data_IF_657773950545
#
_entry.id   IF_657773950545
#
_cell.length_a   1.000
_cell.length_b   1.000
_cell.length_c   1.000
_cell.angle_alpha   90.00
_cell.angle_beta   90.00
_cell.angle_gamma   90.00
#
_symmetry.space_group_name_H-M   'P 1'
#
loop_
_entity.id
_entity.type
_entity.pdbx_description
1 polymer ?
#
# COMPACT_ATOMS: atom_id res chain seq x y z
N UNK A 1 70.50 -2.29 7.68
CA UNK A 1 69.57 -2.82 8.42
C UNK A 1 68.00 -2.42 8.78
N UNK A 2 67.51 -0.34 8.30
CA UNK A 2 66.52 -0.03 8.24
C UNK A 2 65.67 -0.15 7.15
N UNK A 3 65.78 -0.64 6.07
CA UNK A 3 65.59 0.04 4.63
C UNK A 3 63.99 -1.27 4.47
N UNK A 4 64.51 -2.66 4.73
CA UNK A 4 63.89 -3.61 4.77
C UNK A 4 62.51 -3.37 5.53
N UNK A 5 62.63 -2.50 6.92
CA UNK A 5 61.10 -2.89 7.73
C UNK A 5 60.54 -1.72 7.25
N UNK A 6 60.72 -0.96 6.52
CA UNK A 6 59.68 0.18 6.56
C UNK A 6 58.89 -0.26 5.04
N UNK A 7 59.48 -1.42 3.99
CA UNK A 7 58.64 -1.65 3.13
C UNK A 7 58.00 -2.92 3.30
N UNK A 8 58.00 -3.50 4.60
CA UNK A 8 57.59 -4.37 4.61
C UNK A 8 55.76 -4.15 5.17
N UNK A 9 56.64 -2.93 6.08
CA UNK A 9 54.96 -2.14 6.62
C UNK A 9 53.77 -1.83 5.62
N UNK A 10 54.45 -1.08 4.82
CA UNK A 10 53.90 -0.42 3.21
C UNK A 10 52.91 -1.27 2.78
N UNK A 11 53.10 -2.53 2.61
CA UNK A 11 52.79 -3.47 2.03
C UNK A 11 51.61 -4.38 2.97
N UNK A 12 51.57 -4.13 4.23
CA UNK A 12 50.58 -4.98 5.31
C UNK A 12 49.36 -3.65 5.07
N UNK A 13 50.12 -2.39 5.00
CA UNK A 13 48.47 -1.32 5.23
C UNK A 13 48.14 -1.21 3.82
N UNK A 14 48.75 -1.44 2.25
CA UNK A 14 47.83 -1.53 0.91
C UNK A 14 47.30 -2.70 0.74
N UNK A 15 47.42 -4.22 1.61
CA UNK A 15 46.60 -4.94 1.68
C UNK A 15 45.75 -4.98 2.60
N UNK A 16 45.49 -4.37 3.95
CA UNK A 16 44.66 -3.88 4.56
C UNK A 16 43.17 -3.06 4.23
N UNK A 17 43.46 -2.35 2.88
CA UNK A 17 43.00 -1.40 2.05
C UNK A 17 42.16 -1.77 0.96
N UNK A 18 42.35 -2.85 0.78
CA UNK A 18 41.50 -3.61 -0.19
C UNK A 18 40.24 -4.22 0.29
N UNK A 19 40.43 -4.91 1.42
CA UNK A 19 39.56 -5.36 1.93
C UNK A 19 37.82 -4.84 2.40
N UNK A 20 38.06 -3.44 2.15
CA UNK A 20 36.95 -2.29 2.41
C UNK A 20 36.32 -2.37 1.02
N UNK A 21 35.92 -2.86 -0.16
CA UNK A 21 35.22 -2.64 -1.20
C UNK A 21 34.43 -3.56 -1.23
N UNK A 22 34.03 -4.11 -0.16
CA UNK A 22 33.06 -4.76 -0.47
C UNK A 22 31.67 -4.32 -1.14
N UNK A 23 31.28 -4.79 -2.25
CA UNK A 23 30.41 -4.29 -3.36
C UNK A 23 28.75 -4.15 -2.11
N UNK A 24 28.67 -2.82 -2.17
CA UNK A 24 27.11 -2.49 -1.54
C UNK A 24 26.37 -3.49 -2.14
N UNK A 25 26.10 -4.71 -1.47
CA UNK A 25 25.00 -5.49 -1.71
C UNK A 25 23.64 -4.68 -2.07
N UNK A 26 23.62 -4.24 -3.32
CA UNK A 26 22.39 -3.94 -3.34
C UNK A 26 21.24 -5.30 -3.44
N UNK A 27 19.81 -4.49 -2.82
CA UNK A 27 18.86 -5.46 -3.45
C UNK A 27 19.04 -6.46 -1.95
N UNK A 28 19.16 -7.61 -1.26
CA UNK A 28 19.09 -7.97 -0.54
C UNK A 28 17.51 -9.22 -0.75
N UNK A 29 16.69 -8.31 -0.74
CA UNK A 29 15.40 -8.67 -0.35
C UNK A 29 14.70 -8.92 -2.01
N UNK A 30 15.10 -8.42 -3.37
CA UNK A 30 14.98 -8.51 -4.83
C UNK A 30 15.60 -10.28 -5.48
N UNK A 31 16.68 -10.13 -4.54
CA UNK A 31 17.63 -11.81 -4.93
C UNK A 31 16.76 -12.35 -4.53
N UNK A 32 16.33 -12.42 -2.89
CA UNK A 32 15.78 -13.30 -2.54
C UNK A 32 14.26 -13.64 -3.04
N UNK A 33 13.69 -12.61 -3.52
CA UNK A 33 12.58 -12.90 -4.34
C UNK A 33 12.75 -13.95 -5.53
N UNK A 34 13.52 -13.15 -6.35
CA UNK A 34 14.15 -14.09 -7.39
C UNK A 34 14.77 -15.22 -7.33
N UNK A 35 15.38 -16.02 -6.58
CA UNK A 35 16.28 -17.03 -5.48
C UNK A 35 14.69 -17.76 -5.67
N UNK A 36 13.76 -17.72 -4.27
CA UNK A 36 12.23 -18.14 -4.23
C UNK A 36 11.86 -18.19 -5.24
N UNK A 37 11.59 -17.68 -6.28
CA UNK A 37 10.71 -17.40 -7.97
C UNK A 37 9.03 -16.85 -7.08
N UNK A 38 9.02 -16.58 -5.98
CA UNK A 38 7.82 -16.21 -5.57
C UNK A 38 7.82 -14.90 -4.65
N UNK A 39 7.14 -13.80 -5.10
CA UNK A 39 6.52 -12.49 -3.91
C UNK A 39 6.07 -12.75 -2.65
N UNK A 40 6.16 -12.57 -1.38
CA UNK A 40 5.88 -12.93 0.16
C UNK A 40 4.92 -11.41 -0.01
N UNK A 41 3.83 -11.05 0.06
CA UNK A 41 3.43 -9.76 0.46
C UNK A 41 1.94 -10.05 1.86
N UNK A 42 2.21 -9.04 2.63
CA UNK A 42 1.48 -8.76 3.54
C UNK A 42 0.03 -8.22 3.69
N UNK A 43 -1.06 -8.56 3.43
CA UNK A 43 -1.99 -7.96 2.77
C UNK A 43 -3.25 -8.14 4.45
N UNK A 44 -4.35 -7.47 4.04
CA UNK A 44 -5.44 -7.30 5.07
C UNK A 44 -5.82 -9.19 4.92
N UNK A 45 -6.31 -8.88 6.46
CA UNK A 45 -7.33 -10.73 6.36
C UNK A 45 -8.71 -10.42 5.94
N UNK A 46 -9.16 -9.22 5.42
CA UNK A 46 -10.47 -9.40 4.53
C UNK A 46 -11.57 -7.99 4.29
N UNK A 47 -10.62 -7.11 4.06
CA UNK A 47 -11.13 -6.24 3.71
C UNK A 47 -11.37 -5.91 1.91
N UNK A 48 -12.95 -5.97 1.81
CA UNK A 48 -13.58 -5.76 0.22
C UNK A 48 -12.80 -4.66 -0.02
N UNK A 49 -12.40 -4.92 -1.86
CA UNK A 49 -12.00 -3.24 -2.61
C UNK A 49 -10.44 -3.40 -1.75
N UNK A 50 -9.54 -3.54 -1.06
CA UNK A 50 -8.31 -3.49 -0.69
C UNK A 50 -7.87 -4.59 -1.20
N UNK A 51 -8.15 -5.92 -0.23
CA UNK A 51 -7.55 -7.37 0.13
C UNK A 51 -8.01 -8.39 0.62
N UNK A 52 -9.07 -9.04 -0.27
CA UNK A 52 -9.88 -10.08 0.05
C UNK A 52 -9.77 -11.17 -0.66
N UNK A 53 -9.77 -12.37 0.03
CA UNK A 53 -10.30 -13.67 -0.82
C UNK A 53 -11.61 -13.90 -0.98
N UNK A 54 -11.93 -14.60 -1.97
CA UNK A 54 -13.09 -15.21 -2.29
C UNK A 54 -13.33 -16.69 -1.60
N UNK A 55 -14.46 -17.15 -1.84
CA UNK A 55 -14.35 -18.82 -1.09
C UNK A 55 -13.62 -19.55 -2.20
N UNK A 56 -13.08 -19.66 -3.32
CA UNK A 56 -11.87 -20.52 -3.74
C UNK A 56 -10.72 -19.99 -3.43
N UNK A 57 -10.22 -18.81 -2.39
CA UNK A 57 -9.36 -18.87 -2.01
C UNK A 57 -7.89 -17.49 -2.81
N UNK A 58 -8.83 -17.07 -4.36
CA UNK A 58 -8.79 -15.92 -5.01
C UNK A 58 -8.44 -14.59 -4.46
N UNK A 59 -7.34 -13.75 -4.00
CA UNK A 59 -7.03 -12.68 -3.75
C UNK A 59 -7.82 -11.57 -4.74
N UNK A 60 -8.21 -10.88 -4.54
CA UNK A 60 -8.42 -9.79 -4.92
C UNK A 60 -8.94 -8.34 -4.33
N UNK A 61 -8.34 -7.18 -4.86
CA UNK A 61 -8.33 -5.44 -4.25
C UNK A 61 -6.85 -4.66 -4.71
N UNK A 62 -7.53 -3.43 -4.39
CA UNK A 62 -5.96 -2.57 -4.82
C UNK A 62 -4.92 -3.01 -4.55
N UNK A 63 -4.85 -3.57 -3.22
CA UNK A 63 -3.71 -3.76 -2.56
C UNK A 63 -3.23 -5.03 -3.18
N UNK A 64 -3.91 -5.83 -3.29
CA UNK A 64 -3.58 -7.47 -4.14
C UNK A 64 -3.19 -6.95 -5.85
N UNK A 65 -3.28 -5.96 -6.41
CA UNK A 65 -3.15 -5.84 -7.58
C UNK A 65 -1.60 -4.76 -7.33
N UNK A 66 -1.37 -4.22 -6.77
CA UNK A 66 0.16 -3.84 -6.09
C UNK A 66 0.65 -5.12 -6.38
N UNK A 67 0.58 -5.88 -5.19
CA UNK A 67 1.13 -7.03 -5.28
C UNK A 67 1.94 -8.11 -6.51
N UNK A 68 0.88 -7.79 -7.27
CA UNK A 68 0.94 -8.48 -8.41
C UNK A 68 1.52 -7.93 -9.31
N UNK A 69 1.51 -6.24 -9.72
CA UNK A 69 2.37 -5.36 -10.51
C UNK A 69 3.14 -5.85 -10.28
N UNK A 70 4.19 -5.70 -8.99
CA UNK A 70 5.33 -5.94 -8.23
C UNK A 70 5.59 -7.47 -8.91
N UNK A 71 5.01 -8.70 -8.83
CA UNK A 71 5.55 -10.22 -8.97
C UNK A 71 5.59 -9.98 -10.87
N UNK A 72 4.94 -9.56 -11.30
CA UNK A 72 4.95 -9.48 -12.83
C UNK A 72 6.19 -8.56 -13.60
N UNK A 73 6.77 -7.33 -12.58
CA UNK A 73 7.38 -6.87 -12.54
C UNK A 73 8.72 -7.56 -12.80
N UNK A 74 8.62 -7.87 -11.58
CA UNK A 74 10.46 -8.82 -10.52
C UNK A 74 10.75 -10.48 -11.21
N UNK A 75 9.37 -10.83 -11.85
CA UNK A 75 9.24 -12.70 -12.11
C UNK A 75 8.66 -12.92 -13.40
N UNK A 76 8.34 -11.49 -14.30
CA UNK A 76 7.38 -11.41 -14.96
C UNK A 76 6.00 -12.75 -14.55
N UNK A 77 5.17 -13.02 -14.15
CA UNK A 77 4.50 -13.53 -13.74
C UNK A 77 3.40 -13.04 -12.33
N UNK A 78 2.43 -12.32 -12.54
CA UNK A 78 1.68 -11.79 -11.52
C UNK A 78 1.10 -12.91 -10.44
N UNK A 79 0.85 -14.14 -11.07
CA UNK A 79 0.39 -14.74 -9.96
C UNK A 79 1.50 -15.68 -8.92
N UNK A 80 2.90 -15.24 -9.19
CA UNK A 80 4.02 -15.57 -8.53
C UNK A 80 4.10 -14.86 -7.09
N UNK A 81 2.67 -14.92 -6.95
CA UNK A 81 2.43 -14.26 -4.95
C UNK A 81 2.03 -15.50 -4.06
N UNK A 82 3.05 -14.86 -2.72
CA UNK A 82 2.16 -15.76 -1.86
C UNK A 82 1.33 -14.36 -0.73
N UNK A 83 0.11 -14.52 -0.54
CA UNK A 83 -0.51 -13.66 0.13
C UNK A 83 -0.41 -14.21 1.38
N UNK A 84 -0.15 -13.27 2.45
CA UNK A 84 -0.19 -13.21 4.40
C UNK A 84 -1.15 -12.70 4.78
N UNK A 85 -2.24 -13.29 5.02
CA UNK A 85 -2.83 -11.99 6.08
C UNK A 85 -2.76 -11.81 7.23
N UNK A 86 -2.25 -10.83 7.29
CA UNK A 86 -1.83 -9.86 8.90
C UNK A 86 -2.90 -9.00 9.85
N UNK A 87 -3.54 -9.03 10.84
CA UNK A 87 -3.95 -8.19 12.01
C UNK A 87 -3.33 -6.79 11.38
N UNK A 88 -3.39 -5.69 11.87
CA UNK A 88 -3.25 -4.53 12.15
C UNK A 88 -1.67 -4.42 13.15
N UNK A 89 -1.77 -5.22 14.38
CA UNK A 89 -0.62 -5.58 15.18
C UNK A 89 0.79 -6.50 14.20
N UNK A 90 0.34 -7.17 14.44
CA UNK A 90 1.29 -8.23 13.30
C UNK A 90 2.41 -7.76 11.97
N UNK A 91 1.35 -6.83 11.32
CA UNK A 91 2.49 -6.30 9.99
C UNK A 91 3.38 -5.96 9.61
N UNK A 92 3.71 -5.04 11.29
CA UNK A 92 5.10 -4.21 10.61
C UNK A 92 5.77 -5.58 11.52
N UNK A 93 5.46 -6.25 12.47
CA UNK A 93 6.68 -6.87 12.96
C UNK A 93 6.90 -7.99 11.90
N UNK A 94 5.59 -8.59 11.29
CA UNK A 94 6.26 -9.85 9.86
C UNK A 94 6.95 -9.15 8.87
N UNK A 95 6.72 -7.19 8.68
CA UNK A 95 8.01 -7.07 7.62
C UNK A 95 9.32 -6.62 8.05
N UNK A 96 9.26 -6.45 9.72
CA UNK A 96 10.54 -5.79 9.91
C UNK A 96 11.57 -7.74 9.82
N UNK A 97 10.89 -8.53 10.19
CA UNK A 97 11.62 -9.68 10.42
C UNK A 97 11.99 -10.52 8.88
N UNK A 98 11.49 -10.06 8.27
CA UNK A 98 11.38 -10.73 6.85
C UNK A 98 10.44 -11.61 6.54
N UNK A 99 9.74 -11.79 7.27
CA UNK A 99 8.44 -12.81 7.03
C UNK A 99 7.88 -12.40 5.76
N UNK A 100 7.35 -11.10 5.20
CA UNK A 100 6.95 -10.53 4.01
C UNK A 100 7.93 -9.59 3.19
N UNK A 101 8.18 -9.59 2.27
CA UNK A 101 8.88 -8.70 1.03
C UNK A 101 8.48 -7.45 1.13
N UNK A 102 6.82 -7.37 1.09
CA UNK A 102 6.21 -5.85 0.67
C UNK A 102 5.21 -6.08 1.72
N UNK A 103 4.69 -4.83 2.32
CA UNK A 103 3.64 -4.93 3.35
C UNK A 103 2.38 -4.02 2.46
N UNK A 104 1.27 -4.47 1.52
CA UNK A 104 0.16 -4.23 0.80
C UNK A 104 -0.84 -3.88 1.22
N UNK A 105 -1.35 -3.26 2.69
CA UNK A 105 -2.21 -3.54 3.46
C UNK A 105 -2.93 -2.27 4.15
N UNK A 106 -3.69 -1.60 3.21
CA UNK A 106 -4.20 -0.05 3.49
C UNK A 106 -3.61 0.51 5.06
N UNK A 107 -2.43 0.87 4.54
CA UNK A 107 -1.31 0.90 5.82
C UNK A 107 -1.34 2.77 5.51
N UNK A 108 -1.44 3.27 6.76
CA UNK A 108 -1.14 4.74 6.85
C UNK A 108 0.54 5.39 6.81
N UNK A 109 0.94 6.23 6.28
CA UNK A 109 1.86 6.64 6.66
C UNK A 109 1.80 7.62 7.87
N UNK A 110 2.92 7.23 8.55
CA UNK A 110 2.68 8.66 10.29
C UNK A 110 3.92 8.67 10.40
N UNK A 111 4.70 9.58 10.83
CA UNK A 111 6.31 10.35 11.29
C UNK A 111 6.69 9.14 12.31
N UNK A 112 5.78 8.52 12.86
CA UNK A 112 6.23 7.03 13.87
C UNK A 112 6.70 5.75 13.47
N UNK A 113 5.60 5.84 12.40
CA UNK A 113 6.22 4.02 11.54
C UNK A 113 7.32 4.75 10.60
N UNK A 114 7.38 5.68 9.95
CA UNK A 114 8.39 6.08 9.09
C UNK A 114 9.99 6.21 9.86
N UNK A 115 9.86 7.18 11.04
CA UNK A 115 10.73 7.34 12.27
C UNK A 115 11.54 6.41 13.13
N UNK A 116 10.42 5.38 13.25
CA UNK A 116 10.63 4.66 14.82
C UNK A 116 10.49 3.10 14.41
N UNK A 117 10.22 2.65 13.16
CA UNK A 117 9.66 1.39 13.38
C UNK A 117 10.99 0.71 11.62
N UNK A 118 11.67 1.54 11.44
CA UNK A 118 13.02 1.02 10.09
C UNK A 118 12.17 0.65 8.93
N UNK A 119 10.84 1.58 8.46
CA UNK A 119 10.10 1.03 7.51
C UNK A 119 10.67 2.12 6.49
N UNK A 120 9.95 1.99 5.55
CA UNK A 120 9.23 3.10 4.74
C UNK A 120 8.66 3.57 3.66
N UNK A 121 7.41 4.18 3.42
CA UNK A 121 6.49 4.34 2.66
C UNK A 121 6.73 4.76 1.43
N UNK A 122 6.40 3.65 0.13
CA UNK A 122 7.22 3.99 -1.46
C UNK A 122 6.31 4.86 -1.97
N UNK A 123 5.14 4.93 -1.90
CA UNK A 123 4.00 5.80 -2.57
C UNK A 123 2.60 5.86 -2.17
N UNK A 124 1.66 6.55 -1.80
CA UNK A 124 0.70 6.66 -2.00
C UNK A 124 -0.27 6.07 -2.56
N UNK A 125 -1.35 5.33 -2.63
CA UNK A 125 -1.91 4.30 -3.18
C UNK A 125 -3.39 4.90 -3.14
N UNK A 126 -3.96 5.19 -2.30
CA UNK A 126 -5.01 5.76 -1.85
C UNK A 126 -5.26 6.91 -0.46
N UNK A 127 -5.48 7.92 -0.70
CA UNK A 127 -5.77 9.05 0.32
C UNK A 127 -7.45 8.90 0.87
N UNK A 128 -7.10 9.03 1.85
CA UNK A 128 -8.20 8.25 2.75
C UNK A 128 -8.40 9.34 4.47
N UNK A 129 -9.62 8.57 5.27
CA UNK A 129 -9.88 9.99 6.21
C UNK A 129 -11.02 8.80 7.00
N UNK A 130 -10.79 9.34 8.41
CA UNK A 130 -11.43 8.56 9.13
C UNK A 130 -12.71 8.50 9.55
N UNK A 131 -13.53 7.69 9.83
CA UNK A 131 -15.09 7.85 9.56
C UNK A 131 -16.14 7.30 10.39
N UNK A 132 -16.49 7.51 10.56
CA UNK A 132 -17.91 6.47 11.77
C UNK A 132 -18.90 6.40 11.01
N UNK A 133 -19.32 5.13 11.05
CA UNK A 133 -20.71 4.50 10.68
C UNK A 133 -21.23 4.56 12.06
N UNK A 134 -22.93 4.27 11.98
CA UNK A 134 -23.59 4.40 12.83
C UNK A 134 -25.04 3.87 12.22
N UNK A 135 -25.96 2.82 13.03
CA UNK A 135 -27.37 3.05 12.72
C UNK A 135 -28.07 3.77 12.12
N UNK A 136 -28.97 4.11 11.35
CA UNK A 136 -29.67 5.09 11.03
C UNK A 136 -30.79 5.67 11.98
N UNK A 137 -31.56 4.18 12.68
CA UNK A 137 -32.46 4.37 13.73
C UNK A 137 -31.86 4.93 14.81
N UNK A 138 -30.55 5.39 15.30
CA UNK A 138 -29.66 5.99 15.91
C UNK A 138 -29.74 7.89 16.14
N UNK A 139 -30.47 7.95 15.12
CA UNK A 139 -30.34 8.93 14.30
C UNK A 139 -29.38 9.99 14.40
N UNK A 140 -27.95 9.77 14.81
CA UNK A 140 -26.84 10.15 14.51
C UNK A 140 -26.79 10.62 13.35
N UNK A 141 -26.76 11.67 13.63
CA UNK A 141 -25.98 12.76 11.81
C UNK A 141 -24.21 13.39 12.03
N UNK A 142 -23.77 13.37 12.89
CA UNK A 142 -22.48 14.07 13.18
C UNK A 142 -21.82 13.14 14.44
N UNK A 143 -20.77 13.10 14.26
CA UNK A 143 -19.79 12.59 14.87
C UNK A 143 -19.76 13.22 15.97
N UNK A 144 -19.92 14.45 16.71
CA UNK A 144 -19.62 15.69 17.42
C UNK A 144 -21.44 14.86 18.48
N UNK A 145 -22.30 14.46 17.84
CA UNK A 145 -23.64 13.48 18.68
C UNK A 145 -22.98 11.94 19.18
N UNK A 146 -21.70 11.52 18.94
CA UNK A 146 -21.12 10.34 19.72
C UNK A 146 -20.74 10.58 21.05
N UNK A 147 -20.88 11.72 21.54
CA UNK A 147 -20.62 12.34 22.92
C UNK A 147 -20.92 10.87 24.06
N UNK A 148 -20.26 10.52 24.72
CA UNK A 148 -20.79 9.11 26.04
C UNK A 148 -20.80 7.90 25.43
N UNK A 149 -20.94 8.03 24.10
CA UNK A 149 -21.47 6.78 22.78
C UNK A 149 -19.65 5.62 22.94
N UNK A 150 -20.19 4.38 22.92
CA UNK A 150 -19.73 3.08 22.86
C UNK A 150 -19.41 3.22 21.13
N UNK A 151 -18.00 3.34 20.85
CA UNK A 151 -17.11 3.26 19.31
C UNK A 151 -16.20 2.17 19.43
N UNK A 152 -16.67 1.16 18.23
CA UNK A 152 -15.82 0.07 18.45
C UNK A 152 -14.83 0.79 17.18
N UNK A 153 -13.34 -0.23 17.63
CA UNK A 153 -12.01 0.22 17.21
C UNK A 153 -11.58 -0.70 16.99
N UNK A 154 -10.35 -1.09 15.71
CA UNK A 154 -9.31 -2.02 15.95
C UNK A 154 -8.12 -1.40 16.47
N UNK A 155 -7.30 -2.10 17.79
CA UNK A 155 -6.21 -1.97 17.89
C UNK A 155 -5.17 -2.30 17.13
N UNK A 156 -3.86 -1.14 17.30
CA UNK A 156 -2.76 -1.24 16.62
C UNK A 156 -2.85 -0.42 15.26
N UNK A 157 -4.48 0.54 15.18
CA UNK A 157 -4.11 1.75 14.28
C UNK A 157 -4.25 2.96 14.23
N UNK A 158 -3.83 3.76 13.41
CA UNK A 158 -4.00 5.03 13.41
C UNK A 158 -5.69 5.37 14.08
N UNK A 159 -6.62 5.20 13.99
CA UNK A 159 -7.95 5.31 13.81
C UNK A 159 -7.95 5.38 15.43
N UNK A 160 -7.19 4.39 16.02
CA UNK A 160 -7.54 4.18 17.73
C UNK A 160 -6.94 5.01 17.79
N UNK A 161 -6.32 5.70 17.76
CA UNK A 161 -5.23 7.03 18.21
C UNK A 161 -6.16 8.21 17.90
N UNK A 162 -6.56 8.61 16.76
CA UNK A 162 -7.28 9.03 16.21
C UNK A 162 -8.24 9.53 17.00
N UNK A 163 -9.31 8.36 17.51
CA UNK A 163 -10.72 8.49 17.80
C UNK A 163 -10.51 8.90 19.14
N UNK A 164 -9.20 8.79 20.14
CA UNK A 164 -8.74 9.23 21.36
C UNK A 164 -8.38 10.80 21.62
N UNK A 165 -7.83 11.21 20.24
CA UNK A 165 -7.51 12.55 19.89
C UNK A 165 -8.85 13.05 19.93
N UNK A 166 -9.62 12.90 19.13
CA UNK A 166 -10.93 13.08 18.29
C UNK A 166 -11.75 13.42 19.96
N UNK A 167 -11.72 12.32 20.62
CA UNK A 167 -12.80 12.45 21.56
C UNK A 167 -12.60 13.78 22.66
N UNK A 168 -10.86 13.79 23.08
CA UNK A 168 -10.09 14.39 23.79
C UNK A 168 -10.36 15.96 24.03
N UNK A 169 -10.33 16.42 22.15
CA UNK A 169 -9.91 17.61 21.37
C UNK A 169 -11.54 18.44 21.84
N UNK A 170 -12.84 17.57 21.27
CA UNK A 170 -13.68 17.76 21.44
C UNK A 170 -14.75 18.20 22.87
N UNK A 171 -14.04 17.47 23.59
CA UNK A 171 -14.92 16.72 24.97
C UNK A 171 -16.26 16.05 25.18
N UNK A 172 -15.88 14.92 24.05
CA UNK A 172 -16.54 14.42 23.61
C UNK A 172 -17.04 12.85 25.08
N UNK A 173 -15.82 12.42 25.49
CA UNK A 173 -16.16 11.65 26.30
C UNK A 173 -16.73 9.64 25.84
N UNK A 174 -16.20 10.06 24.43
CA UNK A 174 -16.38 8.62 23.48
C UNK A 174 -15.56 7.16 24.28
N UNK A 175 -16.37 6.47 24.37
CA UNK A 175 -15.74 5.17 25.20
C UNK A 175 -15.42 4.01 24.09
N UNK A 176 -14.10 4.24 24.16
CA UNK A 176 -13.54 3.71 23.03
C UNK A 176 -13.96 1.52 23.25
N UNK A 177 -14.28 0.90 22.63
CA UNK A 177 -14.73 -0.75 22.18
C UNK A 177 -13.40 -1.19 21.32
N UNK A 178 -12.47 -1.89 22.16
CA UNK A 178 -11.03 -2.15 21.65
C UNK A 178 -10.87 -3.60 20.91
N UNK A 179 -10.42 -4.05 19.77
CA UNK A 179 -10.33 -5.18 19.12
C UNK A 179 -9.63 -5.92 18.64
N UNK A 180 -8.80 -6.75 18.60
CA UNK A 180 -7.40 -7.16 17.92
C UNK A 180 -7.65 -7.37 16.70
N UNK A 181 -8.99 -8.32 16.38
CA UNK A 181 -9.76 -8.81 14.98
C UNK A 181 -10.04 -7.52 14.32
N UNK A 182 -10.02 -7.41 12.98
CA UNK A 182 -11.48 -6.91 11.96
C UNK A 182 -12.41 -7.32 12.32
N UNK A 183 -13.11 -8.50 12.21
CA UNK A 183 -14.11 -8.85 12.25
C UNK A 183 -14.68 -8.76 13.32
N UNK A 184 -13.92 -9.10 14.74
CA UNK A 184 -14.02 -8.63 15.61
C UNK A 184 -15.05 -7.08 15.84
N UNK A 185 -14.55 -6.33 15.67
CA UNK A 185 -14.56 -5.10 15.58
C UNK A 185 -16.01 -4.97 15.11
N UNK A 186 -16.07 -5.31 13.75
CA UNK A 186 -17.47 -5.58 12.87
C UNK A 186 -18.18 -5.78 13.25
N UNK A 187 -18.36 -7.33 13.95
CA UNK A 187 -19.38 -8.23 14.73
C UNK A 187 -19.72 -7.02 15.66
N UNK A 188 -19.15 -6.63 16.18
CA UNK A 188 -19.58 -5.98 17.84
C UNK A 188 -20.05 -5.03 17.37
N UNK A 189 -20.11 -4.13 16.46
CA UNK A 189 -21.31 -3.01 15.70
C UNK A 189 -22.14 -3.56 15.37
N UNK A 190 -22.29 -4.55 14.66
CA UNK A 190 -23.18 -5.21 13.97
C UNK A 190 -24.38 -5.66 14.68
N UNK A 191 -23.86 -6.36 15.84
CA UNK A 191 -24.90 -7.13 16.85
C UNK A 191 -24.76 -6.34 17.72
N UNK A 192 -24.71 -4.74 17.91
CA UNK A 192 -25.49 -3.34 18.75
C UNK A 192 -24.58 -3.58 20.00
N UNK A 193 -23.17 -3.66 20.48
CA UNK A 193 -22.50 -3.88 21.22
C UNK A 193 -22.03 -2.56 21.14
N UNK A 194 -21.51 -1.86 19.90
CA UNK A 194 -20.99 -0.13 19.84
C UNK A 194 -22.25 0.28 19.54
N UNK A 195 -22.54 1.40 19.46
CA UNK A 195 -23.48 2.29 18.45
C UNK A 195 -23.02 3.23 17.47
N UNK A 196 -21.59 2.86 17.36
CA UNK A 196 -20.50 3.44 16.29
C UNK A 196 -19.31 2.23 16.09
N UNK A 197 -19.13 2.26 14.50
CA UNK A 197 -18.16 1.94 14.17
C UNK A 197 -17.14 3.08 13.15
N UNK A 198 -16.00 2.98 13.71
CA UNK A 198 -14.61 3.82 13.13
C UNK A 198 -13.32 2.88 12.65
N UNK A 199 -13.30 3.21 11.20
CA UNK A 199 -12.06 2.96 10.64
C UNK A 199 -11.96 3.90 9.42
N UNK A 200 -10.95 4.38 8.59
CA UNK A 200 -10.80 4.66 7.18
C UNK A 200 -12.84 4.30 6.95
N UNK A 201 -13.02 5.44 5.80
CA UNK A 201 -14.02 5.67 5.30
C UNK A 201 -14.25 4.85 4.28
N UNK A 202 -13.25 4.71 3.31
CA UNK A 202 -13.22 3.16 2.32
C UNK A 202 -13.52 1.65 3.10
N UNK A 203 -13.13 2.21 4.21
CA UNK A 203 -13.50 0.61 4.72
C UNK A 203 -14.13 0.42 6.01
N UNK A 204 -15.12 1.88 5.60
CA UNK A 204 -16.33 1.61 6.65
C UNK A 204 -17.34 1.22 5.76
N UNK A 205 -17.21 1.87 4.21
CA UNK A 205 -18.24 1.21 2.96
C UNK A 205 -17.49 -0.18 2.91
N UNK A 206 -16.50 -0.30 2.85
CA UNK A 206 -16.07 -2.16 2.75
C UNK A 206 -17.06 -3.33 3.44
N UNK A 207 -16.87 -2.80 5.16
CA UNK A 207 -17.65 -2.92 6.41
C UNK A 207 -19.12 -3.17 6.07
N UNK A 208 -20.00 -2.01 5.73
CA UNK A 208 -21.05 -1.89 5.34
C UNK A 208 -21.57 -2.53 4.26
N UNK A 209 -20.80 -2.84 3.02
CA UNK A 209 -21.57 -3.53 1.84
C UNK A 209 -21.59 -4.96 1.89
N UNK A 210 -20.09 -5.57 2.85
CA UNK A 210 -19.48 -6.87 3.03
C UNK A 210 -20.72 -7.09 4.32
N UNK A 211 -20.74 -6.96 5.42
CA UNK A 211 -21.32 -7.28 6.35
C UNK A 211 -23.05 -6.88 7.16
N UNK A 212 -23.51 -5.68 6.99
CA UNK A 212 -24.74 -5.32 6.42
C UNK A 212 -25.78 -6.13 6.24
N UNK A 213 -26.72 -6.88 6.57
CA UNK A 213 -27.51 -7.19 5.96
C UNK A 213 -28.87 -6.21 5.30
N UNK A 214 -28.88 -5.18 5.38
CA UNK A 214 -29.18 -3.85 4.50
C UNK A 214 -28.34 -2.67 4.74
N UNK A 215 -27.76 -2.49 4.00
CA UNK A 215 -26.67 -1.69 3.49
C UNK A 215 -27.27 -0.09 3.95
N UNK A 216 -28.44 -0.08 3.66
CA UNK A 216 -29.07 1.25 3.96
C UNK A 216 -29.44 2.05 5.31
N UNK A 217 -29.66 0.31 6.13
CA UNK A 217 -29.59 0.38 7.43
C UNK A 217 -28.36 0.95 8.48
N UNK A 218 -27.86 1.54 7.82
CA UNK A 218 -26.02 2.47 8.60
C UNK A 218 -25.51 3.58 7.71
N UNK A 219 -25.79 4.49 7.81
CA UNK A 219 -25.06 5.69 7.54
C UNK A 219 -23.60 6.00 8.02
N UNK A 220 -22.90 6.05 7.23
CA UNK A 220 -21.48 6.65 6.95
C UNK A 220 -21.43 8.00 7.52
N UNK A 221 -20.99 8.92 8.53
CA UNK A 221 -21.13 9.65 8.82
C UNK A 221 -20.54 10.76 7.95
N UNK A 222 -20.55 12.08 7.73
CA UNK A 222 -20.12 12.90 6.50
C UNK A 222 -18.96 13.77 7.05
N UNK A 223 -18.15 13.61 8.17
CA UNK A 223 -17.38 14.26 8.85
C UNK A 223 -15.76 12.71 9.00
N UNK A 224 -15.08 13.81 8.35
CA UNK A 224 -12.83 12.92 8.02
C UNK A 224 -12.60 13.48 9.80
N UNK A 225 -12.56 12.60 9.93
CA UNK A 225 -11.76 13.17 11.62
C UNK A 225 -9.77 13.11 11.76
N UNK A 226 -9.14 12.37 10.75
CA UNK A 226 -7.88 12.43 9.77
C UNK A 226 -7.99 12.81 8.75
N UNK A 227 -6.58 12.62 8.50
CA UNK A 227 -6.04 12.31 6.90
C UNK A 227 -5.04 10.76 6.87
N UNK A 228 -5.39 9.88 6.02
CA UNK A 228 -4.99 8.72 6.09
C UNK A 228 -4.57 8.28 4.62
N UNK A 229 -2.80 8.74 4.02
CA UNK A 229 -2.24 8.32 3.10
C UNK A 229 -2.03 6.85 3.32
N UNK A 230 -2.45 6.03 2.47
CA UNK A 230 -2.64 4.39 2.66
C UNK A 230 -1.28 4.34 1.23
N UNK A 231 -0.41 3.07 1.58
CA UNK A 231 0.54 2.92 0.55
C UNK A 231 1.52 1.85 1.03
N UNK A 232 1.77 1.15 0.28
CA UNK A 232 2.89 -0.09 0.83
C UNK A 232 4.32 0.02 1.50
N UNK A 233 4.30 -0.26 2.25
CA UNK A 233 5.31 -0.33 2.72
C UNK A 233 6.41 -1.60 2.82
N UNK A 234 8.02 -1.15 2.64
CA UNK A 234 9.37 -2.01 2.60
C UNK A 234 10.10 -1.69 4.24
N UNK A 235 10.75 -2.62 4.00
CA UNK A 235 11.99 -2.63 5.29
C UNK A 235 13.25 -1.18 5.12
N UNK A 236 13.37 -0.13 5.69
CA UNK A 236 14.98 0.46 5.98
C UNK A 236 16.19 -0.52 4.94
N UNK A 237 16.88 0.33 4.67
CA UNK A 237 18.07 -0.41 4.12
C UNK A 237 18.44 -1.47 3.10
N UNK A 238 17.39 -1.39 2.22
CA UNK A 238 17.14 -1.87 1.15
C UNK A 238 16.78 -1.33 0.15
N UNK A 239 17.71 0.29 -0.32
CA UNK A 239 17.01 1.22 -1.23
C UNK A 239 16.60 0.85 -2.61
N UNK A 240 17.33 -0.45 -2.96
CA UNK A 240 16.66 -0.78 -4.76
C UNK A 240 15.43 -1.77 -4.55
N UNK A 241 15.18 -2.06 -3.54
CA UNK A 241 13.87 -2.74 -3.27
C UNK A 241 12.68 -1.51 -3.19
N UNK A 242 12.94 -0.13 -2.00
CA UNK A 242 12.64 0.44 -1.83
C UNK A 242 11.81 1.35 -3.30
N UNK A 243 13.09 1.60 -4.03
CA UNK A 243 13.10 2.20 -5.47
C UNK A 243 12.00 1.31 -6.53
N UNK A 244 12.29 -0.24 -6.67
CA UNK A 244 11.53 -0.35 -7.28
C UNK A 244 9.82 -0.93 -7.20
N UNK A 245 9.66 -0.66 -6.06
CA UNK A 245 8.33 -0.68 -5.38
C UNK A 245 7.73 0.79 -5.55
N UNK A 246 8.56 2.07 -5.23
CA UNK A 246 7.97 3.09 -5.35
C UNK A 246 7.77 3.41 -7.27
N UNK A 247 9.03 3.16 -7.79
CA UNK A 247 8.73 3.45 -9.51
C UNK A 247 7.65 2.05 -9.98
N UNK A 248 7.06 1.48 -9.21
CA UNK A 248 6.09 0.37 -10.06
C UNK A 248 5.02 1.38 -9.70
N UNK A 249 5.11 1.71 -8.27
CA UNK A 249 3.21 2.52 -8.18
C UNK A 249 3.12 3.86 -9.35
N UNK A 250 4.55 4.80 -9.15
CA UNK A 250 4.16 6.12 -9.66
C UNK A 250 4.19 5.37 -11.64
N UNK A 251 5.18 4.74 -11.94
CA UNK A 251 4.66 3.78 -13.49
C UNK A 251 3.50 3.38 -14.10
N UNK A 252 2.58 3.31 -12.76
CA UNK A 252 1.27 2.71 -12.89
C UNK A 252 0.28 4.16 -13.38
N UNK A 253 0.93 4.82 -12.33
CA UNK A 253 -0.06 6.61 -11.91
C UNK A 253 0.09 6.99 -14.06
N UNK A 254 1.35 7.00 -14.18
CA UNK A 254 2.37 7.62 -15.06
C UNK A 254 1.16 7.03 -16.49
N UNK A 255 1.57 5.74 -16.09
CA UNK A 255 0.30 4.94 -17.43
C UNK A 255 -1.44 5.71 -17.81
N UNK A 256 -1.73 5.71 -16.58
CA UNK A 256 -3.09 6.45 -16.73
C UNK A 256 -3.09 7.88 -17.12
N UNK A 257 -2.12 8.31 -16.68
CA UNK A 257 -2.29 9.47 -17.22
C UNK A 257 -1.67 9.84 -18.87
N UNK A 258 -1.15 9.02 -19.39
CA UNK A 258 -0.92 8.68 -20.88
C UNK A 258 -1.79 7.48 -21.54
N UNK A 259 -2.73 7.28 -20.96
CA UNK A 259 -4.06 6.35 -21.56
C UNK A 259 -3.00 5.02 -22.17
N UNK A 260 -1.86 4.57 -20.78
CA UNK A 260 -1.48 3.21 -21.16
C UNK A 260 -2.72 2.40 -20.49
N UNK A 261 -3.14 1.39 -21.61
CA UNK A 261 -3.96 0.36 -20.45
C UNK A 261 -3.65 -1.16 -20.29
N UNK A 262 -4.29 -1.87 -19.77
CA UNK A 262 -4.28 -3.65 -19.77
C UNK A 262 -4.00 -3.85 -21.24
N UNK A 263 -5.59 -3.30 -22.05
CA UNK A 263 -6.19 -3.77 -23.28
C UNK A 263 -5.16 -3.18 -24.37
N UNK A 264 -4.61 -2.01 -24.25
CA UNK A 264 -4.01 -1.45 -25.45
C UNK A 264 -1.95 -1.60 -25.10
N UNK A 265 -1.56 -1.55 -23.85
CA UNK A 265 -0.12 -1.78 -23.67
C UNK A 265 0.61 -2.16 -24.26
N UNK A 266 0.89 -3.36 -25.20
CA UNK A 266 1.39 -4.13 -26.27
C UNK A 266 1.20 -3.44 -27.45
N UNK A 267 -0.06 -2.91 -28.11
CA UNK A 267 0.36 -1.74 -28.91
C UNK A 267 0.88 -0.31 -28.38
N UNK A 268 1.11 0.14 -27.72
CA UNK A 268 1.44 1.47 -27.39
C UNK A 268 3.19 1.54 -27.03
N UNK A 269 3.39 -0.14 -27.07
CA UNK A 269 4.98 -0.35 -26.92
C UNK A 269 5.47 0.60 -28.74
N UNK A 270 4.73 0.67 -29.44
CA UNK A 270 5.00 1.19 -30.95
C UNK A 270 4.84 2.88 -30.90
N UNK A 271 4.46 3.38 -29.74
CA UNK A 271 3.73 4.62 -29.81
C UNK A 271 5.38 5.67 -30.15
N UNK A 272 4.80 6.55 -30.65
CA UNK A 272 6.21 7.67 -30.94
C UNK A 272 6.10 8.62 -29.88
N UNK A 273 5.41 8.77 -28.59
CA UNK A 273 5.45 9.78 -27.36
C UNK A 273 6.63 9.02 -26.98
N UNK A 274 7.80 9.82 -26.77
CA UNK A 274 8.81 9.33 -26.03
C UNK A 274 8.68 9.28 -24.02
N UNK A 275 7.99 9.84 -23.90
CA UNK A 275 7.17 9.13 -22.05
C UNK A 275 6.62 8.17 -22.44
N UNK A 276 5.91 7.42 -23.47
CA UNK A 276 5.13 5.83 -23.47
C UNK A 276 6.17 5.17 -24.04
N UNK A 277 7.41 5.74 -24.68
CA UNK A 277 8.36 4.48 -25.12
C UNK A 277 9.24 4.32 -23.95
N UNK A 278 9.33 5.37 -23.14
CA UNK A 278 9.89 5.22 -21.68
C UNK A 278 9.95 4.40 -20.91
N UNK A 279 8.02 4.77 -20.83
CA UNK A 279 7.32 3.48 -19.73
C UNK A 279 7.15 2.54 -20.43
N UNK A 280 7.46 1.57 -21.34
CA UNK A 280 7.16 0.68 -21.97
C UNK A 280 8.32 -0.13 -22.73
N UNK A 281 9.37 0.66 -22.23
CA UNK A 281 10.71 -0.05 -22.32
C UNK A 281 11.07 -0.03 -23.95
N UNK A 282 10.42 0.76 -24.84
CA UNK A 282 11.03 1.74 -26.22
C UNK A 282 11.94 2.67 -26.07
N UNK A 283 12.49 3.10 -27.37
CA UNK A 283 13.60 3.73 -27.67
C UNK A 283 14.78 3.80 -26.80
N UNK A 284 15.61 4.42 -26.51
CA UNK A 284 17.12 4.43 -26.34
C UNK A 284 17.71 4.33 -25.36
N UNK A 285 16.83 4.57 -23.86
CA UNK A 285 16.48 4.49 -22.50
C UNK A 285 15.88 2.88 -22.29
N UNK A 286 17.04 2.58 -21.26
CA UNK A 286 16.90 1.73 -20.63
C UNK A 286 16.24 1.36 -18.98
N UNK A 287 15.33 2.41 -18.76
CA UNK A 287 15.02 2.53 -17.11
C UNK A 287 14.69 1.06 -16.32
N UNK A 288 14.43 0.41 -16.77
CA UNK A 288 14.47 -1.09 -15.92
C UNK A 288 16.37 -1.43 -15.55
N UNK A 289 17.16 -1.09 -16.20
CA UNK A 289 18.39 -1.12 -15.84
C UNK A 289 19.10 -0.39 -14.88
N UNK A 290 18.65 1.17 -14.74
CA UNK A 290 18.55 1.75 -13.06
C UNK A 290 17.76 1.25 -11.80
N UNK A 291 16.71 0.24 -12.37
CA UNK A 291 16.39 -0.51 -11.40
C UNK A 291 16.77 -2.24 -10.99
N UNK A 292 17.94 -2.70 -11.66
CA UNK A 292 18.13 -4.08 -11.62
C UNK A 292 17.77 -4.57 -12.35
N UNK A 293 16.50 -4.46 -13.44
CA UNK A 293 15.24 -4.82 -13.84
C UNK A 293 15.64 -5.18 -15.62
N UNK A 294 15.01 -5.66 -16.51
CA UNK A 294 15.07 -5.45 -18.15
C UNK A 294 14.03 -4.10 -18.22
N UNK A 295 14.23 -3.75 -19.42
CA UNK A 295 13.32 -2.85 -19.88
C UNK A 295 11.96 -2.78 -20.60
N UNK A 296 11.85 -3.94 -20.24
CA UNK A 296 9.65 -4.29 -19.48
C UNK A 296 9.01 -4.47 -18.93
N UNK A 297 9.70 -4.28 -17.51
CA UNK A 297 9.73 -4.06 -16.32
C UNK A 297 8.12 -4.00 -16.07
N UNK A 298 8.09 -2.49 -16.35
CA UNK A 298 6.53 -1.62 -16.33
C UNK A 298 5.61 -2.05 -17.15
N UNK A 299 6.06 -2.31 -18.32
CA UNK A 299 5.11 -2.77 -19.59
C UNK A 299 4.32 -4.28 -18.90
N UNK A 300 4.82 -5.08 -17.89
CA UNK A 300 4.73 -6.52 -17.90
C UNK A 300 3.80 -6.27 -16.66
N UNK A 301 4.17 -5.06 -15.42
CA UNK A 301 2.86 -4.67 -14.66
C UNK A 301 2.12 -4.08 -15.07
N UNK A 302 1.66 -3.34 -16.31
CA UNK A 302 0.36 -2.80 -16.91
C UNK A 302 -0.10 -3.86 -17.44
N UNK A 303 0.18 -5.02 -17.82
CA UNK A 303 -0.11 -6.01 -18.81
C UNK A 303 -1.05 -6.53 -17.70
N UNK A 304 -0.59 -6.95 -16.56
CA UNK A 304 -1.22 -7.95 -15.41
C UNK A 304 -1.99 -6.88 -14.64
N UNK A 305 -2.39 -5.99 -14.33
CA UNK A 305 -2.73 -5.19 -13.38
C UNK A 305 -3.79 -4.06 -13.92
N UNK A 306 -3.26 -3.61 -15.33
CA UNK A 306 -3.93 -2.41 -15.77
C UNK A 306 -2.89 -1.03 -15.33
N UNK A 307 -3.36 0.12 -15.60
CA UNK A 307 -2.65 1.11 -14.76
C UNK A 307 -3.97 1.60 -13.68
N UNK A 308 -3.49 2.26 -12.82
CA UNK A 308 -4.06 2.89 -11.57
C UNK A 308 -5.46 2.99 -11.38
N UNK A 309 -6.14 4.01 -12.77
CA UNK A 309 -7.08 4.20 -12.51
C UNK A 309 -7.90 2.60 -12.98
N UNK A 310 -7.54 1.85 -13.80
CA UNK A 310 -8.72 0.41 -13.91
C UNK A 310 -8.27 -0.17 -12.78
N UNK A 311 -7.31 -0.22 -12.12
CA UNK A 311 -7.34 -0.84 -10.58
C UNK A 311 -8.23 -0.04 -9.34
N UNK A 312 -8.29 1.08 -9.84
CA UNK A 312 -9.07 1.62 -8.32
C UNK A 312 -10.42 1.16 -9.29
N UNK A 313 -10.99 1.51 -10.25
CA UNK A 313 -12.41 1.66 -10.59
C UNK A 313 -13.05 0.33 -10.61
N UNK A 314 -12.01 -1.00 -10.57
CA UNK A 314 -12.10 -2.38 -10.68
C UNK A 314 -12.43 -2.87 -9.14
N UNK A 315 -11.45 -2.46 -7.94
CA UNK A 315 -11.52 -2.86 -6.72
C UNK A 315 -12.57 -2.07 -6.01
N UNK A 316 -12.19 -0.14 -6.08
CA UNK A 316 -12.83 0.42 -4.84
C UNK A 316 -13.84 1.19 -5.99
N UNK A 317 -13.66 1.87 -7.33
CA UNK A 317 -14.89 2.79 -8.01
C UNK A 317 -15.87 2.64 -8.25
N UNK A 318 -16.35 3.68 -9.02
CA UNK A 318 -17.43 3.50 -9.22
C UNK A 318 -18.03 1.79 -10.30
N UNK A 319 -17.20 1.14 -10.60
CA UNK A 319 -17.18 0.09 -11.70
C UNK A 319 -17.60 -1.49 -10.16
N UNK A 320 -16.78 -1.17 -8.95
CA UNK A 320 -16.75 -1.93 -7.86
C UNK A 320 -18.48 -1.83 -6.77
N UNK A 321 -18.46 -3.04 -6.42
CA UNK A 321 -19.25 -3.04 -5.10
C UNK A 321 -19.51 -1.48 -4.69
N UNK A 322 -18.30 -1.29 -4.35
CA UNK A 322 -17.90 -0.03 -3.41
C UNK A 322 -18.47 1.14 -3.94
N UNK A 323 -18.47 1.52 -4.95
CA UNK A 323 -19.12 2.25 -5.96
C UNK A 323 -18.44 3.90 -5.54
N UNK A 324 -16.86 3.91 -4.81
CA UNK A 324 -16.61 4.84 -4.18
C UNK A 324 -15.91 6.08 -5.53
N UNK A 325 -16.41 7.45 -5.26
CA UNK A 325 -15.55 8.10 -6.27
C UNK A 325 -14.17 8.52 -6.19
N UNK A 326 -13.71 9.03 -7.25
CA UNK A 326 -12.30 8.82 -6.96
C UNK A 326 -12.08 10.35 -6.14
N UNK A 327 -12.44 11.41 -6.32
CA UNK A 327 -12.28 12.26 -5.32
C UNK A 327 -10.54 12.73 -5.41
N UNK A 328 -10.26 13.33 -4.34
CA UNK A 328 -8.72 13.43 -4.17
C UNK A 328 -8.23 12.15 -4.88
N UNK A 329 -8.79 11.22 -5.10
CA UNK A 329 -7.85 10.13 -5.68
C UNK A 329 -7.80 9.82 -7.39
N UNK A 330 -8.36 11.47 -7.30
CA UNK A 330 -7.87 11.54 -9.20
C UNK A 330 -6.48 12.14 -9.65
N UNK A 331 -6.37 11.94 -10.58
CA UNK A 331 -4.87 12.63 -11.29
C UNK A 331 -4.67 14.22 -10.59
N UNK A 332 -3.89 14.22 -10.67
CA UNK A 332 -3.38 16.26 -10.68
C UNK A 332 -4.19 16.82 -11.61
N UNK A 333 -4.15 16.17 -12.71
CA UNK A 333 -4.38 17.08 -13.98
C UNK A 333 -5.75 17.34 -14.20
N UNK A 334 -6.21 16.58 -13.25
CA UNK A 334 -7.92 16.13 -12.95
C UNK A 334 -8.61 16.72 -11.72
N UNK A 335 -7.61 17.18 -10.96
CA UNK A 335 -8.28 17.89 -9.49
C UNK A 335 -8.35 17.21 -8.41
N UNK A 336 -6.94 16.00 -8.38
CA UNK A 336 -7.08 14.91 -8.00
C UNK A 336 -5.13 15.19 -6.67
N UNK A 337 -5.11 14.51 -6.04
CA UNK A 337 -3.63 14.65 -5.43
C UNK A 337 -2.94 13.47 -6.41
N UNK A 338 -2.67 12.46 -6.87
CA UNK A 338 -1.95 11.55 -7.21
C UNK A 338 -1.58 12.03 -8.85
N UNK A 339 -0.08 12.25 -8.00
CA UNK A 339 1.12 12.85 -8.68
C UNK A 339 2.20 11.91 -9.22
N UNK A 340 2.20 11.18 -10.20
CA UNK A 340 3.40 10.36 -10.57
C UNK A 340 4.62 11.35 -10.11
N UNK A 341 5.77 11.07 -10.28
CA UNK A 341 7.05 11.45 -10.27
C UNK A 341 7.59 10.86 -12.21
N UNK A 342 8.21 11.86 -12.56
CA UNK A 342 8.15 11.70 -14.10
C UNK A 342 9.74 10.50 -14.28
N UNK A 343 9.62 9.12 -15.07
CA UNK A 343 10.31 8.57 -15.44
C UNK A 343 11.34 8.95 -16.50
N UNK A 344 12.67 9.05 -16.20
CA UNK A 344 13.26 9.76 -16.87
C UNK A 344 14.98 9.84 -16.46
#
# INVERSE_FOLDING_TARGET
>A
MHVSKVKIMAAIVASLAAVMAAPAHAGKTLDGIKARGQLVCGVNTGLAGFAAADSNGKWSGLDVDVCRALAATVLSDSEKVKFVPLNAQQRFTALQSGEIDVLSRNTTFTLTRDASLGLHQTAVTYYDGQGFVVPVKSKIKSAKQLKGQTVCVQSGTTTEKNLTDYSKANGLNIKPVVFEKLEAAENAYFTGRCIAYTTDASGLASTRNKVAKDPKEHLILPELISKEPLGPMVRRGDDEWFAIVKWVMYGLLEAEEYGVTQANVDQMKSSTDPVVQRLLGGGNEDTGKLLGLDKEWLARAIKATGNYGESFERNVGPKSPLGLPRGVNNLWNKGGLMYAYPIR
#
